data_IF_872547803123
#
_entry.id   IF_872547803123
#
_cell.length_a   1.000
_cell.length_b   1.000
_cell.length_c   1.000
_cell.angle_alpha   90.00
_cell.angle_beta   90.00
_cell.angle_gamma   90.00
#
_symmetry.space_group_name_H-M   'P 1'
#
loop_
_entity.id
_entity.type
_entity.pdbx_description
1 polymer ?
#
# COMPACT_ATOMS: atom_id res chain seq x y z
N UNK A 1 -1.29 -0.99 -18.11
CA UNK A 1 -0.40 -0.92 -17.48
C UNK A 1 1.11 -0.54 -17.39
N UNK A 2 1.94 0.09 -16.92
CA UNK A 2 3.51 -0.11 -18.13
C UNK A 2 4.18 -0.29 -16.47
N UNK A 3 5.60 -0.83 -16.54
CA UNK A 3 6.34 -1.28 -16.12
C UNK A 3 7.23 0.49 -15.65
N UNK A 4 7.13 0.88 -13.92
CA UNK A 4 8.07 2.18 -14.14
C UNK A 4 9.65 2.05 -13.63
N UNK A 5 9.85 1.05 -13.38
CA UNK A 5 11.30 0.56 -12.65
C UNK A 5 12.11 -0.68 -13.16
N UNK A 6 13.20 -1.40 -13.40
CA UNK A 6 13.48 -2.40 -13.51
C UNK A 6 13.04 -3.04 -11.96
N UNK A 7 13.78 -4.68 -12.80
CA UNK A 7 13.05 -6.07 -11.84
C UNK A 7 12.83 -5.65 -10.07
N UNK A 8 12.30 -5.94 -9.53
CA UNK A 8 11.83 -6.30 -7.84
C UNK A 8 13.38 -7.11 -8.03
N UNK A 9 13.48 -7.14 -6.36
CA UNK A 9 14.41 -8.28 -5.68
C UNK A 9 13.45 -8.27 -4.44
N UNK A 10 13.64 -9.65 -3.74
CA UNK A 10 13.02 -9.78 -2.50
C UNK A 10 14.12 -8.95 -1.24
N UNK A 11 14.27 -8.44 -1.44
CA UNK A 11 15.34 -7.52 -0.28
C UNK A 11 14.06 -6.20 0.24
N UNK A 12 14.47 -5.67 0.67
CA UNK A 12 13.89 -4.55 1.49
C UNK A 12 14.00 -3.28 0.94
N UNK A 13 15.60 -3.14 0.51
CA UNK A 13 15.89 -1.41 -0.06
C UNK A 13 15.26 -1.47 -1.66
N UNK A 14 15.27 -2.75 -2.46
CA UNK A 14 14.46 -2.69 -3.44
C UNK A 14 12.72 -2.27 -3.76
N UNK A 15 12.34 -2.79 -2.51
CA UNK A 15 11.05 -2.60 -2.73
C UNK A 15 10.92 -1.17 -2.64
N UNK A 16 11.70 -0.36 -1.05
CA UNK A 16 11.35 1.16 -0.95
C UNK A 16 11.98 1.86 -2.01
N UNK A 17 12.77 1.59 -3.29
CA UNK A 17 13.66 2.20 -3.73
C UNK A 17 12.26 2.26 -5.11
N UNK A 18 11.41 1.40 -5.35
CA UNK A 18 10.34 1.13 -6.49
C UNK A 18 9.52 2.15 -6.16
N UNK A 19 8.89 1.47 -4.42
CA UNK A 19 7.50 2.88 -3.90
C UNK A 19 8.25 4.08 -4.61
N UNK A 20 9.72 4.42 -3.61
CA UNK A 20 9.83 5.92 -3.85
C UNK A 20 10.13 6.24 -5.06
N UNK A 21 9.92 5.68 -6.00
CA UNK A 21 10.24 6.13 -8.06
C UNK A 21 8.53 5.79 -8.25
N UNK A 22 7.62 4.97 -8.23
CA UNK A 22 6.22 4.89 -8.48
C UNK A 22 5.47 5.75 -8.08
N UNK A 23 5.76 5.91 -6.29
CA UNK A 23 4.86 6.95 -6.19
C UNK A 23 4.75 8.58 -6.70
N UNK A 24 6.13 8.94 -6.90
CA UNK A 24 5.95 10.11 -8.03
C UNK A 24 5.59 10.22 -9.03
N UNK A 25 4.79 9.29 -9.33
CA UNK A 25 4.09 9.31 -10.91
C UNK A 25 2.34 8.52 -10.61
N UNK A 26 1.99 9.13 -9.53
CA UNK A 26 0.48 9.20 -9.23
C UNK A 26 -0.14 9.67 -10.48
N UNK A 27 0.04 11.02 -10.40
CA UNK A 27 -0.50 11.67 -11.19
C UNK A 27 -1.05 11.38 -13.09
N UNK A 28 0.18 10.04 -13.28
CA UNK A 28 -0.20 9.62 -14.58
C UNK A 28 -0.52 8.31 -14.46
N UNK A 29 -1.22 7.40 -13.45
CA UNK A 29 -2.17 6.72 -13.50
C UNK A 29 -3.62 7.27 -13.08
N UNK A 30 -4.70 6.32 -13.06
CA UNK A 30 -6.01 6.17 -13.19
C UNK A 30 -6.41 4.87 -13.93
N UNK A 31 -7.68 4.60 -13.77
CA UNK A 31 -8.57 3.28 -14.47
C UNK A 31 -8.18 3.46 -15.54
N UNK A 32 -7.72 1.92 -16.24
CA UNK A 32 -7.07 1.36 -17.32
C UNK A 32 -5.68 1.76 -17.47
N UNK A 33 -5.29 2.50 -16.52
CA UNK A 33 -3.77 2.76 -17.01
C UNK A 33 -3.11 2.90 -15.46
N UNK A 34 -2.23 1.58 -15.32
CA UNK A 34 -2.04 1.59 -13.73
C UNK A 34 -0.24 1.82 -13.88
N UNK A 35 0.04 2.58 -13.31
CA UNK A 35 1.85 2.16 -13.04
C UNK A 35 2.12 0.90 -12.23
N UNK A 36 3.01 -0.17 -13.23
CA UNK A 36 3.38 -0.97 -12.36
C UNK A 36 4.77 -0.99 -11.68
N UNK A 37 4.80 -1.11 -10.37
CA UNK A 37 6.19 -1.09 -9.84
C UNK A 37 6.78 -2.46 -9.65
N UNK A 38 6.32 -3.75 -10.96
CA UNK A 38 6.49 -5.09 -10.51
C UNK A 38 5.95 -6.06 -9.47
N UNK A 39 6.02 -7.06 -9.52
CA UNK A 39 5.18 -8.49 -8.84
C UNK A 39 5.52 -8.08 -7.14
N UNK A 40 4.41 -8.82 -6.60
CA UNK A 40 4.73 -9.26 -4.91
C UNK A 40 5.99 -10.27 -4.30
N UNK A 41 6.51 -9.72 -3.85
CA UNK A 41 7.79 -10.45 -3.38
C UNK A 41 7.07 -11.00 -1.84
N UNK A 42 6.41 -10.94 -1.25
CA UNK A 42 5.65 -10.97 -0.09
C UNK A 42 5.65 -12.98 -0.12
N UNK A 43 5.95 -13.09 1.15
CA UNK A 43 7.13 -14.35 1.41
C UNK A 43 7.95 -14.82 0.66
N UNK A 44 8.60 -14.22 -0.58
CA UNK A 44 10.17 -14.08 -0.66
C UNK A 44 11.28 -13.60 -0.09
N UNK A 45 12.66 -14.24 -0.08
CA UNK A 45 13.48 -13.83 0.33
C UNK A 45 13.72 -13.97 1.98
N UNK A 46 14.19 -12.53 2.65
CA UNK A 46 14.22 -12.67 4.07
C UNK A 46 14.12 -11.77 4.51
N UNK A 47 12.33 -11.29 3.74
CA UNK A 47 11.74 -10.24 4.74
C UNK A 47 10.99 -10.30 5.87
N UNK A 48 10.86 -9.53 6.69
CA UNK A 48 10.59 -9.86 7.80
C UNK A 48 8.99 -9.68 7.79
N UNK A 49 7.67 -10.27 8.74
CA UNK A 49 6.43 -9.58 9.06
C UNK A 49 6.01 -8.51 8.65
N UNK A 50 6.49 -7.29 9.11
CA UNK A 50 6.64 -6.36 8.67
C UNK A 50 6.67 -5.80 7.50
N UNK A 51 8.05 -5.87 7.05
CA UNK A 51 8.42 -5.87 5.34
C UNK A 51 7.05 -6.15 4.48
N UNK A 52 7.23 -7.63 4.81
CA UNK A 52 6.08 -8.24 3.88
C UNK A 52 4.57 -7.12 4.04
N UNK A 53 3.57 -7.04 5.56
CA UNK A 53 2.80 -6.46 5.36
C UNK A 53 2.89 -4.87 4.75
N UNK A 54 3.88 -4.29 4.59
CA UNK A 54 4.46 -2.89 4.08
C UNK A 54 4.15 -2.90 2.73
N UNK A 55 5.02 -4.03 2.28
CA UNK A 55 5.36 -4.14 1.08
C UNK A 55 3.62 -4.44 0.07
N UNK A 56 2.99 -5.36 0.67
CA UNK A 56 1.46 -5.21 -0.01
C UNK A 56 0.82 -4.30 0.68
N UNK A 57 0.99 -3.45 1.48
CA UNK A 57 -0.54 -1.86 1.91
C UNK A 57 0.39 -1.10 0.58
N UNK A 58 1.45 -0.72 0.35
CA UNK A 58 2.21 0.17 -0.30
C UNK A 58 1.54 -0.11 -1.53
N UNK A 59 1.39 -1.45 -2.06
CA UNK A 59 1.49 -1.64 -3.87
C UNK A 59 -0.09 -1.58 -3.80
N UNK A 60 -0.88 -1.88 -2.82
CA UNK A 60 -2.77 -1.46 -3.05
C UNK A 60 -2.61 0.14 -2.88
N UNK A 61 -2.05 0.66 -2.04
CA UNK A 61 -2.24 2.23 -1.94
C UNK A 61 -1.72 2.60 -3.03
N UNK A 62 -0.77 2.28 -4.28
CA UNK A 62 -0.27 2.70 -5.15
C UNK A 62 -1.54 2.09 -6.48
N UNK A 63 -2.11 1.76 -6.28
CA UNK A 63 -3.01 1.49 -7.46
C UNK A 63 -2.20 0.51 -8.37
N UNK A 64 -1.60 -0.25 -7.56
CA UNK A 64 -0.11 -1.42 -8.54
C UNK A 64 -0.86 -2.87 -8.99
N UNK A 65 -0.89 -3.64 -10.15
CA UNK A 65 -1.11 -4.54 -10.22
C UNK A 65 -0.82 -5.82 -9.77
N UNK A 66 -1.80 -6.22 -8.40
CA UNK A 66 -1.60 -7.37 -7.46
C UNK A 66 -0.86 -8.35 -8.01
N UNK A 67 0.51 -8.82 -8.57
CA UNK A 67 0.37 -9.88 -9.06
C UNK A 67 1.36 -10.58 -8.42
N UNK A 68 0.72 -11.97 -8.13
CA UNK A 68 2.24 -12.78 -6.83
C UNK A 68 3.07 -13.48 -7.63
N UNK A 69 4.32 -12.79 -7.08
CA UNK A 69 5.94 -13.14 -7.27
C UNK A 69 6.38 -15.09 -6.55
N UNK A 70 5.31 -15.55 -5.78
CA UNK A 70 5.73 -16.18 -4.89
C UNK A 70 5.18 -17.95 -5.10
N UNK A 71 5.80 -18.79 -4.51
CA UNK A 71 5.61 -19.83 -4.64
C UNK A 71 4.14 -20.24 -4.15
N UNK A 72 3.13 -20.05 -5.20
CA UNK A 72 1.33 -20.73 -4.28
C UNK A 72 1.41 -21.74 -3.63
N UNK A 73 2.36 -23.20 -4.00
CA UNK A 73 2.56 -24.23 -3.15
C UNK A 73 2.44 -24.37 -1.77
N UNK A 74 3.58 -22.96 -1.38
CA UNK A 74 3.53 -23.01 0.39
C UNK A 74 2.36 -22.70 0.59
N UNK A 75 1.35 -22.27 0.40
CA UNK A 75 0.18 -22.11 0.86
C UNK A 75 -0.77 -23.17 1.00
N UNK A 76 -0.01 -24.50 0.39
CA UNK A 76 -1.25 -25.28 0.52
C UNK A 76 -0.92 -26.86 1.62
N UNK A 77 -2.21 -26.94 2.56
CA UNK A 77 -1.54 -27.85 3.07
C UNK A 77 -2.44 -28.79 2.80
N UNK A 78 -2.06 -30.12 2.92
CA UNK A 78 -3.21 -31.57 2.75
C UNK A 78 -4.50 -30.84 1.25
N UNK A 79 -3.79 -30.40 0.35
CA UNK A 79 -4.96 -30.07 -0.60
C UNK A 79 -5.36 -28.99 -0.32
N UNK A 80 -5.33 -27.56 0.95
CA UNK A 80 -6.48 -27.18 1.07
C UNK A 80 -5.35 -26.20 1.49
N UNK A 81 -6.16 -24.48 1.40
CA UNK A 81 -5.27 -23.35 1.68
C UNK A 81 -5.10 -22.97 3.10
N UNK A 82 -3.63 -23.35 3.24
CA UNK A 82 -3.34 -23.25 5.03
C UNK A 82 -3.26 -21.91 5.31
N UNK A 83 -4.75 -21.40 6.11
CA UNK A 83 -5.27 -20.69 6.51
C UNK A 83 -4.42 -19.59 8.04
N UNK A 84 -3.44 -20.16 8.24
CA UNK A 84 -2.44 -19.85 9.19
C UNK A 84 -1.35 -19.49 8.67
N UNK A 85 -0.79 -19.36 7.35
CA UNK A 85 0.11 -18.95 6.57
C UNK A 85 0.32 -17.56 6.26
N UNK A 86 1.09 -17.08 7.63
CA UNK A 86 1.08 -15.32 7.33
C UNK A 86 0.99 -14.84 5.83
N UNK A 87 1.87 -15.10 5.22
CA UNK A 87 1.69 -14.44 3.89
C UNK A 87 0.71 -14.83 2.66
N UNK A 88 0.30 -16.28 2.73
CA UNK A 88 -1.53 -16.12 3.02
C UNK A 88 -2.89 -15.39 3.65
N UNK A 89 -2.07 -14.95 4.24
CA UNK A 89 -3.17 -13.49 5.52
C UNK A 89 -2.41 -12.45 4.62
N UNK A 90 -1.57 -12.12 4.69
CA UNK A 90 -0.97 -10.51 3.72
C UNK A 90 -1.47 -10.50 2.53
N UNK A 91 -1.66 -11.78 1.56
CA UNK A 91 -2.06 -11.53 -0.04
C UNK A 91 -3.37 -11.59 0.10
N UNK A 92 -4.05 -11.64 0.81
CA UNK A 92 -5.53 -12.03 0.88
C UNK A 92 -6.44 -11.41 1.92
N UNK A 93 -5.61 -10.17 2.41
CA UNK A 93 -6.07 -9.02 3.23
C UNK A 93 -7.43 -8.28 2.30
N UNK A 94 -8.83 -8.81 2.30
CA UNK A 94 -9.37 -8.11 1.94
C UNK A 94 -10.03 -6.43 2.25
N UNK A 95 -9.69 -5.85 2.89
CA UNK A 95 -10.18 -4.63 3.17
C UNK A 95 -8.79 -3.33 2.53
N UNK A 96 -7.70 -4.48 2.36
CA UNK A 96 -6.00 -3.84 1.40
C UNK A 96 -6.40 -4.14 0.18
N UNK A 97 -7.25 -5.27 -0.38
CA UNK A 97 -7.14 -5.43 -1.72
C UNK A 97 -8.49 -4.31 -1.98
N UNK A 98 -9.31 -4.48 -1.08
CA UNK A 98 -10.20 -3.24 -1.56
C UNK A 98 -10.08 -1.66 -1.63
N UNK A 99 -9.23 -1.70 -0.78
CA UNK A 99 -8.45 -0.27 -1.06
C UNK A 99 -7.18 -0.13 -2.36
N UNK A 100 -7.21 -1.50 -3.03
CA UNK A 100 -6.22 -1.09 -4.46
C UNK A 100 -7.38 -1.39 -5.61
N UNK A 101 -8.58 -1.99 -5.67
CA UNK A 101 -9.54 -2.23 -6.35
C UNK A 101 -10.57 -1.02 -6.25
N UNK A 102 -10.39 0.09 -5.65
CA UNK A 102 -11.44 0.81 -5.10
C UNK A 102 -11.33 1.80 -6.66
N UNK A 103 -12.68 1.76 -7.02
CA UNK A 103 -13.28 2.35 -8.35
C UNK A 103 -12.58 3.76 -8.82
N UNK A 104 -12.21 4.76 -7.88
CA UNK A 104 -12.30 6.05 -8.27
C UNK A 104 -10.49 5.91 -8.95
N UNK A 105 -9.96 4.79 -8.94
CA UNK A 105 -8.69 4.68 -9.71
C UNK A 105 -7.41 5.70 -9.25
N UNK A 106 -7.73 5.98 -8.08
CA UNK A 106 -6.34 7.25 -7.88
C UNK A 106 -5.68 6.23 -7.26
N UNK A 107 -4.63 6.49 -7.71
CA UNK A 107 -3.42 5.60 -6.45
C UNK A 107 -3.10 7.20 -5.67
N UNK A 108 -2.04 6.69 -4.32
CA UNK A 108 -2.10 7.34 -3.14
C UNK A 108 -0.72 8.43 -3.60
N UNK A 109 -1.23 9.18 -2.65
CA UNK A 109 -0.26 10.85 -3.31
C UNK A 109 0.70 10.57 -1.53
N UNK A 110 2.04 11.61 -1.64
CA UNK A 110 2.42 12.15 -0.64
C UNK A 110 1.51 13.12 -0.12
N UNK A 111 1.20 12.89 1.19
CA UNK A 111 1.26 14.24 1.74
C UNK A 111 2.30 15.05 2.60
N UNK A 112 2.70 14.48 3.22
CA UNK A 112 3.94 14.47 3.94
C UNK A 112 5.14 13.55 4.20
N UNK A 113 6.41 14.06 4.44
CA UNK A 113 7.59 13.14 4.69
C UNK A 113 8.07 14.15 5.65
N UNK A 114 8.38 13.16 7.07
CA UNK A 114 8.83 14.27 7.99
C UNK A 114 9.86 12.79 8.92
N UNK A 115 10.75 12.90 9.50
CA UNK A 115 11.50 12.31 10.42
C UNK A 115 11.59 10.87 10.46
N UNK A 116 11.54 10.23 8.91
CA UNK A 116 11.72 8.89 8.68
C UNK A 116 10.31 8.14 8.36
N UNK A 117 9.11 9.31 8.58
CA UNK A 117 7.46 8.72 8.25
C UNK A 117 7.63 9.66 7.12
N UNK A 118 6.74 8.48 5.92
CA UNK A 118 6.24 9.22 4.84
C UNK A 118 4.77 8.86 5.35
N UNK A 119 4.20 9.67 4.68
CA UNK A 119 2.35 9.74 5.15
C UNK A 119 1.79 10.26 3.64
N UNK A 120 1.34 9.30 3.09
CA UNK A 120 0.70 8.91 1.57
C UNK A 120 -0.84 8.77 2.13
N UNK A 121 -1.93 9.40 1.27
CA UNK A 121 -3.11 9.03 1.35
C UNK A 121 -3.83 8.85 -0.40
N UNK A 122 -4.83 8.18 -0.42
CA UNK A 122 -5.42 7.79 -1.48
C UNK A 122 -7.49 8.00 -1.49
N UNK A 123 -7.47 9.34 -1.95
CA UNK A 123 -9.37 9.36 -2.01
C UNK A 123 -9.62 7.87 -2.31
N UNK A 124 -11.17 7.53 -2.09
CA UNK A 124 -11.59 6.30 -2.29
C UNK A 124 -13.05 6.64 -2.80
N UNK A 125 -13.47 6.23 -4.12
CA UNK A 125 -14.85 6.30 -4.40
C UNK A 125 -16.13 7.21 -3.85
N UNK A 126 -16.13 6.16 -2.28
CA UNK A 126 -17.01 6.64 -1.18
C UNK A 126 -16.89 7.71 -0.75
N UNK A 127 -16.21 8.71 -0.94
CA UNK A 127 -15.77 9.85 -0.02
C UNK A 127 -14.54 10.00 0.83
N UNK A 128 -14.45 8.09 1.16
CA UNK A 128 -13.25 8.01 1.96
C UNK A 128 -11.83 8.66 1.94
N UNK A 129 -10.92 8.10 2.98
CA UNK A 129 -9.24 8.43 2.35
C UNK A 129 -8.55 7.49 3.22
N UNK A 130 -7.79 6.94 2.12
CA UNK A 130 -7.12 5.55 2.60
C UNK A 130 -5.66 6.49 2.70
N UNK A 131 -5.89 6.30 4.37
CA UNK A 131 -4.34 6.84 4.91
C UNK A 131 -3.19 5.49 5.67
N UNK A 132 -1.73 6.03 4.88
CA UNK A 132 -0.95 5.03 5.31
C UNK A 132 0.25 6.28 5.91
N UNK A 133 0.64 5.50 6.99
CA UNK A 133 2.29 6.30 8.19
C UNK A 133 3.14 5.32 7.32
N UNK A 134 3.93 4.83 6.87
CA UNK A 134 4.97 4.29 6.67
C UNK A 134 6.34 4.82 6.80
N UNK A 135 6.71 3.98 7.96
CA UNK A 135 8.64 4.17 8.88
C UNK A 135 9.47 3.34 7.83
N UNK A 136 9.87 4.79 7.50
CA UNK A 136 11.35 4.19 6.58
C UNK A 136 12.07 3.65 7.46
N UNK A 137 12.21 3.61 8.31
CA UNK A 137 13.62 3.73 9.42
C UNK A 137 13.71 2.31 9.97
N UNK A 138 14.57 1.94 10.29
CA UNK A 138 14.58 0.21 10.98
C UNK A 138 13.99 -0.07 12.45
N UNK A 139 13.99 0.79 13.19
CA UNK A 139 13.47 1.37 14.11
C UNK A 139 12.11 1.85 14.13
N UNK A 140 11.39 1.83 15.37
CA UNK A 140 10.00 1.64 15.96
C UNK A 140 10.20 3.12 16.26
N UNK A 141 8.98 3.74 15.82
CA UNK A 141 8.88 5.08 16.33
C UNK A 141 6.97 5.49 16.31
N UNK A 142 7.28 6.01 17.52
CA UNK A 142 5.76 6.85 17.29
C UNK A 142 5.50 8.06 16.36
N UNK A 143 4.50 7.88 16.05
CA UNK A 143 3.56 9.17 15.09
C UNK A 143 2.40 9.42 15.65
N UNK A 144 2.26 10.86 15.59
CA UNK A 144 1.17 11.70 15.30
C UNK A 144 1.15 12.38 13.91
N UNK A 145 -0.01 12.46 13.45
CA UNK A 145 -0.89 13.01 12.28
C UNK A 145 -1.81 14.13 12.98
N UNK A 146 -1.67 15.18 11.99
CA UNK A 146 -3.22 15.89 11.80
C UNK A 146 -4.02 15.68 10.76
N UNK A 147 -4.92 15.28 11.08
CA UNK A 147 -6.06 14.93 9.64
C UNK A 147 -6.73 16.17 9.29
N UNK A 148 -6.41 17.38 9.42
CA UNK A 148 -6.60 18.55 9.09
C UNK A 148 -5.53 18.97 7.96
N UNK A 149 -4.19 17.95 7.67
CA UNK A 149 -2.95 18.54 7.32
C UNK A 149 -3.59 17.50 5.52
N UNK A 150 -4.89 16.54 5.71
CA UNK A 150 -5.63 16.10 4.14
C UNK A 150 -6.70 16.89 3.53
N UNK A 151 -7.07 17.84 4.38
CA UNK A 151 -8.22 19.10 4.10
C UNK A 151 -8.30 19.66 2.52
N UNK A 152 -6.54 20.29 3.66
CA UNK A 152 -5.44 20.75 2.70
C UNK A 152 -4.90 20.36 1.46
N UNK A 153 -4.88 19.08 0.88
CA UNK A 153 -4.88 18.57 -0.37
C UNK A 153 -5.94 18.47 -1.45
N UNK A 154 -6.14 19.19 -2.54
CA UNK A 154 -7.35 19.20 -3.57
C UNK A 154 -6.88 17.91 -4.07
N UNK A 155 -5.75 17.26 -4.02
CA UNK A 155 -5.97 15.56 -4.84
C UNK A 155 -6.96 14.88 -4.08
N UNK A 156 -6.94 14.85 -2.54
CA UNK A 156 -7.93 14.23 -1.54
C UNK A 156 -9.64 14.42 -1.99
N UNK A 157 -9.90 15.77 -2.35
CA UNK A 157 -11.13 16.28 -2.66
C UNK A 157 -12.16 16.50 -1.64
N UNK A 158 -11.21 16.35 -0.78
CA UNK A 158 -12.28 17.06 0.87
C UNK A 158 -12.35 18.23 0.66
N UNK A 159 -13.46 18.59 0.28
CA UNK A 159 -13.92 19.83 -0.07
C UNK A 159 -14.06 21.02 1.52
N UNK A 160 -14.71 20.26 2.54
CA UNK A 160 -15.05 20.86 4.03
C UNK A 160 -14.39 19.91 4.78
N UNK A 161 -13.83 20.77 6.19
CA UNK A 161 -12.96 20.34 7.40
C UNK A 161 -14.51 18.92 7.97
N UNK A 162 -14.33 17.75 8.41
CA UNK A 162 -15.29 16.99 8.59
C UNK A 162 -15.41 17.12 9.97
N UNK A 163 -16.52 17.39 10.53
CA UNK A 163 -17.19 17.58 12.18
C UNK A 163 -16.26 16.49 12.38
N UNK A 164 -16.30 15.01 12.54
CA UNK A 164 -15.70 13.63 13.11
C UNK A 164 -15.26 12.90 11.86
N UNK A 165 -14.96 11.67 12.31
CA UNK A 165 -14.66 10.43 11.12
C UNK A 165 -14.52 9.28 12.65
N UNK A 166 -14.45 8.62 11.70
CA UNK A 166 -14.28 7.10 12.15
C UNK A 166 -13.15 6.55 11.60
N UNK A 167 -12.32 5.78 12.33
CA UNK A 167 -11.15 5.27 11.94
C UNK A 167 -10.84 3.83 11.78
N UNK A 168 -10.57 3.26 11.32
CA UNK A 168 -10.71 1.61 10.37
C UNK A 168 -8.88 1.17 10.29
N UNK A 169 -8.52 0.03 11.11
CA UNK A 169 -7.37 -0.64 10.95
C UNK A 169 -7.53 -1.50 10.43
N UNK A 170 -7.18 -1.19 9.08
CA UNK A 170 -7.44 -2.60 7.59
C UNK A 170 -6.25 -3.60 7.75
N UNK A 171 -5.85 -3.87 8.83
CA UNK A 171 -4.55 -5.04 9.46
C UNK A 171 -5.65 -5.64 10.03
N UNK A 172 -6.16 -5.09 11.58
CA UNK A 172 -7.02 -5.61 12.45
C UNK A 172 -8.76 -5.73 12.84
N UNK A 173 -9.06 -4.87 11.97
CA UNK A 173 -10.54 -5.09 11.48
C UNK A 173 -11.13 -6.61 10.96
#
# INVERSE_FOLDING_TARGET
>A
MWRTTPDIMPKWSSIVWIYNRTLKLYKYAGAGHWNDPDMLEVGNGNLDDNENRAHFSLWCMLAAPLMLGNDIRQFVTNGMPDKENNTLKIVTNKHMIAVDQDALGKPAKRIKKESGIDIIARPLANGDVALCLFNTKSSTKSVSFKLDELVKDKYLGIEEVPTGYELHDLWTD
#
